data_IF_553178366240
#
_entry.id   IF_553178366240
#
_cell.length_a   1.000
_cell.length_b   1.000
_cell.length_c   1.000
_cell.angle_alpha   90.00
_cell.angle_beta   90.00
_cell.angle_gamma   90.00
#
_symmetry.space_group_name_H-M   'P 1'
#
loop_
_entity.id
_entity.type
_entity.pdbx_description
1 polymer ?
#
# COMPACT_ATOMS: atom_id res chain seq x y z
N UNK A 1 13.14 5.06 4.42
CA UNK A 1 12.34 4.85 3.62
C UNK A 1 10.69 5.20 3.86
N UNK A 2 10.35 5.91 2.21
CA UNK A 2 8.56 6.08 2.75
C UNK A 2 7.86 4.74 2.65
N UNK A 3 6.63 5.03 3.72
CA UNK A 3 5.98 4.13 4.08
C UNK A 3 4.68 3.68 2.76
N UNK A 4 4.65 2.42 2.00
CA UNK A 4 3.72 2.52 1.08
C UNK A 4 2.52 1.71 0.85
N UNK A 5 1.89 1.12 2.39
CA UNK A 5 0.89 0.70 3.27
C UNK A 5 -0.47 2.02 3.22
N UNK A 6 -1.14 2.10 1.93
CA UNK A 6 -2.18 2.95 1.96
C UNK A 6 -3.12 3.17 3.06
N UNK A 7 -3.70 4.44 3.23
CA UNK A 7 -4.53 4.80 3.56
C UNK A 7 -6.15 4.43 3.93
N UNK A 8 -6.06 3.49 2.31
CA UNK A 8 -7.18 2.43 2.81
C UNK A 8 -7.55 1.09 2.95
N UNK A 9 -5.85 1.04 3.62
CA UNK A 9 -5.48 -0.91 3.15
C UNK A 9 -6.37 -0.84 5.21
N UNK A 10 -6.86 -2.02 5.23
CA UNK A 10 -7.40 -2.37 6.08
C UNK A 10 -6.87 -4.20 6.54
N UNK A 11 -6.81 -3.97 7.86
CA UNK A 11 -6.49 -5.55 8.85
C UNK A 11 -8.16 -6.41 8.91
N UNK A 12 -7.67 -7.31 10.10
CA UNK A 12 -8.70 -8.17 10.66
C UNK A 12 -10.07 -7.22 11.43
N UNK A 13 -9.62 -6.36 12.30
CA UNK A 13 -9.96 -5.75 12.87
C UNK A 13 -10.94 -4.16 11.82
N UNK A 14 -10.97 -4.43 10.66
CA UNK A 14 -11.66 -3.30 9.21
C UNK A 14 -10.91 -2.27 9.44
N UNK A 15 -9.92 -1.69 10.44
CA UNK A 15 -10.00 -0.42 10.75
C UNK A 15 -9.23 0.27 9.53
N UNK A 16 -9.68 0.75 8.24
CA UNK A 16 -8.49 1.79 7.66
C UNK A 16 -7.64 2.63 8.46
N UNK A 17 -6.44 2.96 7.36
CA UNK A 17 -5.60 3.56 7.66
C UNK A 17 -4.44 3.10 8.93
N UNK A 18 -5.27 1.85 10.30
CA UNK A 18 -4.70 1.57 11.10
C UNK A 18 -3.50 0.66 10.61
N UNK A 19 -3.06 0.06 9.50
CA UNK A 19 -1.74 -0.80 9.10
C UNK A 19 -0.87 0.45 8.85
N UNK A 20 -0.99 1.58 8.27
CA UNK A 20 -0.22 2.50 7.83
C UNK A 20 0.10 3.26 9.03
N UNK A 21 -0.63 3.07 10.06
CA UNK A 21 -0.06 3.50 11.67
C UNK A 21 1.33 3.18 11.94
N UNK A 22 0.87 1.71 12.34
CA UNK A 22 1.14 0.66 13.05
C UNK A 22 2.69 0.69 12.14
N UNK A 23 2.98 0.43 10.50
CA UNK A 23 4.21 0.60 10.32
C UNK A 23 5.13 1.83 9.97
N UNK A 24 4.28 3.43 10.15
CA UNK A 24 4.85 4.17 10.03
C UNK A 24 5.62 4.21 11.44
N UNK A 25 5.23 3.76 12.44
CA UNK A 25 5.71 4.02 13.59
C UNK A 25 6.70 2.99 14.14
N UNK A 26 6.94 1.85 13.85
CA UNK A 26 7.44 1.06 13.28
C UNK A 26 9.18 1.40 12.71
N UNK A 27 8.94 1.57 11.55
CA UNK A 27 10.09 2.09 10.57
C UNK A 27 10.56 3.42 11.48
N UNK A 28 9.60 4.40 11.99
CA UNK A 28 10.36 5.56 12.96
C UNK A 28 11.19 5.35 13.81
N UNK A 29 10.70 4.44 14.31
CA UNK A 29 11.45 3.63 15.77
C UNK A 29 12.71 2.62 15.42
N UNK A 30 12.78 2.33 14.39
CA UNK A 30 13.98 1.31 13.49
C UNK A 30 14.79 2.82 13.36
N UNK A 31 14.59 3.68 12.90
CA UNK A 31 15.17 4.82 12.18
C UNK A 31 15.62 4.89 10.58
N UNK A 32 14.37 4.11 10.57
CA UNK A 32 14.34 3.56 8.86
C UNK A 32 13.11 4.45 8.44
N UNK A 33 12.43 5.45 8.76
CA UNK A 33 11.19 6.10 8.18
C UNK A 33 12.16 7.27 7.91
N UNK A 34 11.73 7.72 6.72
CA UNK A 34 12.12 9.17 5.70
C UNK A 34 12.41 10.06 6.57
N UNK A 35 13.25 10.97 6.78
CA UNK A 35 13.41 12.32 7.79
C UNK A 35 12.17 13.21 7.20
N UNK A 36 11.65 13.05 6.31
CA UNK A 36 10.72 14.26 5.65
C UNK A 36 9.66 13.60 5.79
N UNK A 37 9.34 12.82 6.43
CA UNK A 37 7.91 11.41 6.45
C UNK A 37 7.71 12.13 7.89
N UNK A 38 6.33 12.85 7.97
CA UNK A 38 5.33 12.89 9.23
C UNK A 38 5.27 11.58 10.04
N UNK A 39 5.14 11.06 11.14
CA UNK A 39 4.85 10.20 11.80
C UNK A 39 4.50 10.38 12.89
N UNK A 40 2.80 10.40 13.66
CA UNK A 40 2.23 10.36 14.99
C UNK A 40 2.17 12.01 14.93
N UNK A 41 1.97 13.27 13.98
CA UNK A 41 2.40 14.58 14.08
C UNK A 41 0.97 15.43 14.12
N UNK A 42 -0.28 14.25 13.74
CA UNK A 42 -1.78 15.01 13.86
C UNK A 42 -2.33 14.30 12.78
N UNK A 43 -3.71 14.72 12.55
CA UNK A 43 -4.13 14.54 11.32
C UNK A 43 -4.99 12.89 11.60
N UNK A 44 -4.73 11.74 10.26
CA UNK A 44 -5.38 10.61 10.29
C UNK A 44 -4.76 9.54 11.31
N UNK A 45 -3.32 10.22 11.79
CA UNK A 45 -2.55 8.76 13.09
C UNK A 45 -3.46 9.31 14.50
N UNK A 46 -3.87 10.34 14.61
CA UNK A 46 -4.65 10.83 15.88
C UNK A 46 -6.39 10.53 15.64
N UNK A 47 -6.57 10.65 14.99
CA UNK A 47 -8.40 9.80 14.48
C UNK A 47 -8.35 8.43 14.39
N UNK A 48 -7.57 7.76 13.79
CA UNK A 48 -7.77 6.23 13.91
C UNK A 48 -7.61 5.88 15.55
N UNK A 49 -6.45 6.30 16.39
CA UNK A 49 -6.17 6.35 17.63
C UNK A 49 -8.11 6.57 18.46
N UNK A 50 -8.81 7.89 18.19
CA UNK A 50 -9.89 8.25 18.76
C UNK A 50 -10.70 7.29 18.22
N UNK A 51 -10.76 6.70 16.93
CA UNK A 51 -11.89 5.88 16.69
C UNK A 51 -11.97 4.57 17.45
N UNK A 52 -10.43 3.90 17.77
CA UNK A 52 -10.45 2.63 18.88
C UNK A 52 -10.51 3.64 20.41
N UNK A 53 -10.84 4.50 20.59
CA UNK A 53 -10.27 5.03 21.95
C UNK A 53 -9.14 4.44 22.88
N UNK A 54 -8.05 4.52 22.32
CA UNK A 54 -6.38 4.38 22.67
C UNK A 54 -6.13 5.53 23.05
N UNK A 55 -5.08 5.13 23.83
CA UNK A 55 -4.51 6.54 24.28
C UNK A 55 -3.13 6.60 23.67
N UNK A 56 -2.50 7.46 23.19
CA UNK A 56 -1.88 7.14 22.39
C UNK A 56 -0.27 7.46 23.13
N UNK A 57 -0.35 7.60 24.03
CA UNK A 57 1.11 7.24 24.84
C UNK A 57 1.38 5.90 25.18
N UNK A 58 0.83 5.30 25.59
CA UNK A 58 0.75 3.67 25.76
C UNK A 58 0.36 3.21 24.66
N UNK A 59 -0.18 3.40 23.51
CA UNK A 59 -0.20 2.75 21.88
C UNK A 59 1.20 3.50 21.34
N UNK A 60 2.18 4.25 21.12
CA UNK A 60 3.33 4.35 20.76
C UNK A 60 4.10 3.46 21.77
N UNK A 61 3.92 3.82 22.89
CA UNK A 61 4.81 2.80 23.63
C UNK A 61 5.46 1.53 23.56
N UNK A 62 4.16 0.72 23.42
CA UNK A 62 3.84 -0.53 22.86
C UNK A 62 3.93 -0.49 21.61
N UNK A 63 4.13 -0.33 20.74
CA UNK A 63 4.41 0.09 18.98
C UNK A 63 6.01 -0.32 19.07
N UNK A 64 6.58 1.16 20.09
CA UNK A 64 8.33 1.18 20.64
C UNK A 64 8.79 0.61 20.94
N UNK A 65 7.96 -0.05 22.14
CA UNK A 65 9.52 -0.98 23.21
C UNK A 65 8.91 -2.22 22.30
N UNK A 66 7.92 -2.84 22.21
CA UNK A 66 7.69 -4.26 21.97
C UNK A 66 7.67 -4.25 20.26
N UNK A 67 7.18 -3.74 19.21
CA UNK A 67 7.73 -3.29 18.54
C UNK A 67 6.89 -4.99 17.51
N UNK A 68 5.38 -4.99 18.13
CA UNK A 68 4.49 -6.54 18.03
C UNK A 68 4.57 -6.25 16.63
N UNK A 69 4.33 -7.80 15.55
CA UNK A 69 4.07 -7.57 14.71
C UNK A 69 2.61 -7.09 14.17
N UNK A 70 1.88 -6.76 13.06
CA UNK A 70 0.22 -5.90 12.79
C UNK A 70 -0.80 -7.31 13.63
N UNK A 71 -0.30 -8.30 13.52
CA UNK A 71 -1.73 -9.07 14.29
C UNK A 71 -1.36 -9.11 15.69
N UNK A 72 -0.18 -9.06 16.40
CA UNK A 72 0.10 -8.36 17.90
C UNK A 72 -0.49 -7.73 18.37
N UNK A 73 -0.47 -6.34 17.28
CA UNK A 73 -0.78 -5.04 17.74
C UNK A 73 -2.39 -5.27 17.54
N UNK A 74 -3.31 -5.58 16.54
CA UNK A 74 -4.12 -5.98 16.65
C UNK A 74 -4.83 -6.75 18.03
N UNK A 75 -4.66 -7.59 18.07
CA UNK A 75 -4.80 -8.22 19.45
C UNK A 75 -4.55 -7.22 20.91
N UNK A 76 -3.34 -6.88 20.64
CA UNK A 76 -3.48 -6.08 21.99
C UNK A 76 -4.53 -4.54 21.43
N UNK A 77 -4.98 -4.28 20.86
CA UNK A 77 -5.96 -3.11 20.59
C UNK A 77 -7.10 -3.61 20.93
N UNK A 78 -7.33 -5.02 20.78
CA UNK A 78 -8.77 -5.66 21.41
C UNK A 78 -8.93 -5.78 23.07
N UNK A 79 -7.97 -5.91 23.35
CA UNK A 79 -7.60 -5.46 25.36
C UNK A 79 -7.62 -3.99 25.69
N UNK A 80 -7.16 -2.96 25.03
CA UNK A 80 -6.59 -1.57 25.59
C UNK A 80 -7.53 -0.62 24.71
N UNK A 81 -8.56 -1.10 23.66
CA UNK A 81 -9.09 -0.22 23.29
C UNK A 81 -10.90 -0.67 22.79
N UNK A 82 -11.27 0.00 22.13
CA UNK A 82 -12.72 -0.29 21.43
C UNK A 82 -12.83 -0.42 20.50
N UNK A 83 -13.39 -1.49 19.98
CA UNK A 83 -13.59 -2.19 18.99
C UNK A 83 -15.13 -2.27 18.78
N UNK A 84 -16.17 -0.76 18.06
CA UNK A 84 -17.07 -0.69 17.56
C UNK A 84 -17.53 -0.43 16.17
N UNK A 85 -18.09 -1.66 16.33
CA UNK A 85 -18.22 -1.49 14.56
C UNK A 85 -19.08 -0.15 13.33
N UNK A 86 -20.01 -0.16 14.03
CA UNK A 86 -20.65 1.42 13.54
C UNK A 86 -19.61 2.82 13.60
N UNK A 87 -18.85 2.90 14.30
CA UNK A 87 -17.37 4.02 14.47
C UNK A 87 -16.86 3.38 13.44
N UNK A 88 -15.72 2.28 13.13
CA UNK A 88 -15.08 1.98 12.43
C UNK A 88 -16.01 1.70 11.03
N UNK A 89 -17.09 1.15 10.64
CA UNK A 89 -17.84 1.58 9.30
C UNK A 89 -18.24 3.29 8.84
N UNK A 90 -18.36 4.25 9.89
CA UNK A 90 -18.06 5.77 9.51
C UNK A 90 -17.00 5.80 9.20
N UNK A 91 -15.82 5.62 10.04
CA UNK A 91 -14.66 6.25 9.66
C UNK A 91 -13.98 5.43 8.24
N UNK A 92 -14.06 4.68 7.97
CA UNK A 92 -13.77 3.64 6.41
C UNK A 92 -14.37 4.82 5.49
N UNK A 93 -15.80 4.74 5.79
CA UNK A 93 -16.04 5.66 4.69
C UNK A 93 -15.91 7.01 4.38
N UNK A 94 -15.48 7.90 5.81
CA UNK A 94 -15.11 9.23 5.80
C UNK A 94 -13.84 9.69 4.96
N UNK A 95 -13.07 8.10 4.75
CA UNK A 95 -11.92 8.16 3.63
C UNK A 95 -11.87 8.56 2.34
N UNK A 96 -12.71 7.44 2.23
CA UNK A 96 -13.14 7.11 0.85
C UNK A 96 -13.74 8.35 -0.03
N UNK A 97 -14.12 9.08 0.49
CA UNK A 97 -14.51 10.74 0.00
C UNK A 97 -13.56 11.75 0.38
N UNK A 98 -12.61 11.75 1.27
CA UNK A 98 -11.52 12.69 1.61
C UNK A 98 -10.93 13.64 0.55
N UNK A 99 -10.86 14.95 0.29
CA UNK A 99 -10.29 15.74 -0.74
C UNK A 99 -9.45 16.48 0.47
N UNK A 100 -8.69 16.92 -0.10
CA UNK A 100 -7.91 17.99 0.32
C UNK A 100 -8.65 19.41 -0.15
N UNK A 101 -8.46 20.12 0.43
CA UNK A 101 -9.28 21.48 0.87
C UNK A 101 -8.49 22.72 0.96
N UNK A 102 -7.09 22.40 0.74
CA UNK A 102 -6.69 23.26 1.92
C UNK A 102 -5.49 23.53 0.41
N UNK A 103 -5.44 24.40 -0.47
CA UNK A 103 -4.92 24.69 -1.45
C UNK A 103 -3.30 24.50 -1.77
N UNK A 104 -2.44 25.19 -0.92
CA UNK A 104 -1.52 24.92 -0.40
C UNK A 104 -1.07 23.87 -0.65
N UNK A 105 -1.49 22.94 0.21
CA UNK A 105 -1.34 21.29 0.38
C UNK A 105 -1.88 20.06 -0.84
N UNK A 106 -2.25 20.85 -1.97
CA UNK A 106 -2.56 20.50 -3.66
C UNK A 106 -1.29 20.85 -4.54
N UNK A 107 -1.20 22.31 -4.19
CA UNK A 107 -0.21 22.52 -4.92
C UNK A 107 1.17 21.92 -4.46
N UNK A 108 1.37 21.93 -3.32
CA UNK A 108 2.63 21.07 -2.70
C UNK A 108 2.85 19.52 -3.33
N UNK A 109 1.67 19.44 -2.99
CA UNK A 109 1.84 17.52 -3.88
C UNK A 109 1.80 17.76 -5.56
N UNK A 110 1.28 18.51 -6.05
CA UNK A 110 1.24 18.57 -7.02
C UNK A 110 2.75 19.07 -7.54
N UNK A 111 3.46 19.52 -7.07
CA UNK A 111 5.12 20.14 -7.70
C UNK A 111 5.47 18.87 -7.05
N UNK A 112 5.29 18.06 -6.08
CA UNK A 112 6.41 16.79 -5.40
C UNK A 112 5.78 15.79 -7.14
N UNK A 113 4.50 15.57 -7.44
CA UNK A 113 4.17 14.64 -8.36
C UNK A 113 4.53 15.21 -9.98
N UNK A 114 4.78 16.12 -10.14
CA UNK A 114 4.59 16.74 -11.32
C UNK A 114 3.30 17.27 -12.14
N UNK A 115 2.27 17.27 -11.24
CA UNK A 115 1.24 17.79 -12.11
C UNK A 115 0.88 18.86 -12.11
N UNK A 116 0.15 19.68 -13.63
CA UNK A 116 0.24 20.87 -14.08
C UNK A 116 -0.98 21.43 -13.54
N UNK A 117 -0.46 22.49 -12.57
CA UNK A 117 -1.85 23.20 -11.61
C UNK A 117 -2.82 23.88 -12.87
N UNK A 118 -2.86 23.63 -14.57
CA UNK A 118 -3.53 25.25 -15.14
C UNK A 118 -4.86 23.15 -15.57
N UNK A 119 -3.97 22.18 -15.78
CA UNK A 119 -4.68 21.04 -16.65
C UNK A 119 -5.50 20.42 -15.52
N UNK A 120 -4.92 19.59 -14.47
CA UNK A 120 -4.93 19.08 -13.16
C UNK A 120 -6.28 19.52 -12.35
N UNK A 121 -7.25 18.97 -11.89
CA UNK A 121 -7.93 19.28 -10.99
C UNK A 121 -8.34 18.18 -9.22
N UNK A 122 -7.56 17.36 -9.73
CA UNK A 122 -7.51 16.12 -8.46
C UNK A 122 -7.58 16.66 -7.07
N UNK A 123 -8.69 16.16 -6.16
CA UNK A 123 -8.50 16.77 -5.22
C UNK A 123 -8.57 15.94 -4.17
N UNK A 124 -8.92 14.47 -4.64
CA UNK A 124 -8.95 13.34 -3.89
C UNK A 124 -7.59 13.12 -2.97
N UNK A 125 -7.71 13.36 -1.55
CA UNK A 125 -6.69 13.33 -0.41
C UNK A 125 -5.73 11.65 -0.58
N UNK A 126 -6.82 10.81 -1.21
CA UNK A 126 -6.38 9.22 -1.06
C UNK A 126 -5.37 9.14 -2.02
N UNK A 127 -5.94 9.39 -3.22
CA UNK A 127 -5.06 9.64 -4.43
C UNK A 127 -3.46 10.20 -4.55
N UNK A 128 -3.99 11.31 -4.44
CA UNK A 128 -2.84 12.43 -3.68
C UNK A 128 -2.02 12.04 -3.37
N UNK A 129 -2.36 11.50 -2.01
CA UNK A 129 -1.40 11.34 -0.87
C UNK A 129 -0.56 9.72 -1.47
N UNK A 130 -1.28 8.46 -2.49
CA UNK A 130 -0.49 7.71 -2.96
C UNK A 130 0.70 7.87 -3.76
N UNK A 131 -0.18 8.69 -4.48
CA UNK A 131 0.66 9.49 -5.88
C UNK A 131 2.23 10.03 -5.40
N UNK A 132 2.05 10.97 -4.38
CA UNK A 132 3.73 11.68 -3.50
C UNK A 132 4.23 10.56 -3.15
N UNK A 133 3.93 9.02 -2.35
CA UNK A 133 4.27 8.54 -1.04
C UNK A 133 4.82 7.49 -2.45
N UNK A 134 4.26 7.30 -3.46
CA UNK A 134 4.93 6.58 -4.54
C UNK A 134 6.21 7.05 -5.21
N UNK A 135 6.06 8.63 -5.91
CA UNK A 135 6.95 9.70 -6.31
C UNK A 135 8.29 9.64 -5.03
N UNK A 136 7.79 9.82 -4.43
CA UNK A 136 8.70 9.80 -2.65
C UNK A 136 9.44 8.59 -2.71
N UNK A 137 9.07 7.66 -2.94
CA UNK A 137 9.15 6.09 -2.57
C UNK A 137 10.27 5.57 -4.19
N UNK A 138 10.13 6.11 -5.04
CA UNK A 138 10.69 6.27 -6.55
C UNK A 138 11.99 6.97 -5.84
N UNK A 139 11.94 8.17 -5.98
CA UNK A 139 13.18 9.07 -5.54
C UNK A 139 14.09 8.29 -4.52
N UNK A 140 13.55 8.33 -3.26
CA UNK A 140 14.36 8.06 -2.43
C UNK A 140 14.99 6.53 -2.19
N UNK A 141 14.01 5.74 -2.69
CA UNK A 141 14.02 4.37 -2.58
C UNK A 141 14.65 3.52 -3.56
N UNK A 142 13.52 3.56 -4.65
CA UNK A 142 13.95 2.61 -6.02
C UNK A 142 15.27 3.17 -7.03
N UNK A 143 15.09 4.80 -6.89
CA UNK A 143 16.59 5.32 -7.90
C UNK A 143 17.63 5.77 -6.89
N UNK A 144 17.06 6.31 -6.15
CA UNK A 144 18.44 6.47 -4.40
C UNK A 144 18.80 5.08 -3.65
N UNK A 145 19.31 5.21 -2.47
CA UNK A 145 19.99 4.51 -1.64
C UNK A 145 18.94 4.26 -0.44
N UNK A 146 17.84 4.90 -0.07
CA UNK A 146 17.21 4.89 1.24
C UNK A 146 16.67 2.75 1.46
N UNK A 147 16.57 2.19 1.05
CA UNK A 147 17.02 0.78 1.26
C UNK A 147 18.24 -0.01 1.25
N UNK A 148 18.44 -0.82 1.86
CA UNK A 148 19.70 -1.59 1.77
C UNK A 148 19.51 -3.04 1.63
N UNK A 149 18.60 -3.57 1.43
CA UNK A 149 18.18 -5.18 1.23
C UNK A 149 16.51 -5.00 0.21
N UNK A 150 16.49 -6.15 0.29
CA UNK A 150 15.27 -6.92 -0.37
C UNK A 150 14.34 -6.50 0.51
N UNK A 151 13.46 -5.72 0.04
CA UNK A 151 11.99 -5.42 0.76
C UNK A 151 10.94 -5.82 0.44
N UNK A 152 9.47 -6.56 0.91
CA UNK A 152 8.24 -6.52 0.56
C UNK A 152 7.40 -5.50 0.20
N UNK A 153 6.83 -5.80 -1.26
CA UNK A 153 6.14 -4.60 -1.72
C UNK A 153 4.69 -4.31 -1.05
N UNK A 154 5.44 -3.46 -0.08
CA UNK A 154 3.66 -3.49 0.88
C UNK A 154 2.75 -2.57 0.17
N UNK A 155 3.00 -1.98 -0.91
CA UNK A 155 1.59 -1.75 -1.53
C UNK A 155 1.13 -2.61 -2.21
N UNK A 156 -0.50 -2.04 -1.37
CA UNK A 156 -1.75 -2.93 -1.60
C UNK A 156 -2.30 -3.52 -2.86
N UNK A 157 -2.72 -4.38 -3.13
CA UNK A 157 -3.08 -4.98 -4.79
C UNK A 157 -4.66 -3.95 -4.85
N UNK A 158 -5.01 -3.64 -3.93
CA UNK A 158 -6.32 -2.53 -4.09
C UNK A 158 -5.99 -1.05 -4.32
N UNK A 159 -4.92 -0.67 -3.95
CA UNK A 159 -4.46 0.70 -4.61
C UNK A 159 -4.94 1.29 -5.99
N UNK A 160 -4.42 2.04 -6.36
CA UNK A 160 -5.42 2.72 -7.82
C UNK A 160 -4.69 4.02 -8.02
N UNK A 161 -3.60 4.08 -9.40
CA UNK A 161 -3.87 5.27 -9.80
C UNK A 161 -4.58 6.02 -10.42
N UNK A 162 -4.25 7.39 -11.50
CA UNK A 162 -5.60 7.98 -12.66
C UNK A 162 -6.16 7.02 -13.59
N UNK A 163 -5.23 6.20 -13.67
CA UNK A 163 -6.57 4.92 -14.51
C UNK A 163 -7.35 4.45 -13.92
N UNK A 164 -7.36 4.25 -12.70
CA UNK A 164 -8.57 3.51 -11.75
C UNK A 164 -8.14 2.36 -11.70
N UNK A 165 -6.55 1.26 -12.12
CA UNK A 165 -6.73 -0.12 -12.04
C UNK A 165 -6.56 -0.49 -10.68
N UNK A 166 -6.79 -1.34 -9.80
CA UNK A 166 -6.29 -2.12 -9.15
C UNK A 166 -5.20 -2.74 -9.35
N UNK A 167 -4.33 -3.12 -8.96
CA UNK A 167 -2.70 -4.08 -8.76
C UNK A 167 -1.92 -3.47 -9.80
N UNK A 168 -1.96 -2.45 -10.44
CA UNK A 168 -1.24 -1.99 -11.77
C UNK A 168 0.40 -1.28 -11.05
N UNK A 169 -0.24 -0.39 -10.00
CA UNK A 169 0.95 0.60 -9.17
C UNK A 169 1.71 -1.03 -8.02
N UNK A 170 0.85 -1.68 -7.41
CA UNK A 170 1.81 -3.42 -7.42
C UNK A 170 2.53 -4.00 -8.20
N UNK A 171 2.14 -4.31 -9.35
CA UNK A 171 2.62 -4.81 -10.64
C UNK A 171 3.91 -3.59 -10.85
N UNK A 172 3.66 -2.01 -10.83
CA UNK A 172 4.82 -1.45 -11.40
C UNK A 172 6.13 -1.66 -10.46
N UNK A 173 5.61 -1.67 -9.03
CA UNK A 173 6.47 -1.49 -8.00
C UNK A 173 7.36 -2.99 -7.85
N UNK A 174 6.54 -4.42 -7.58
CA UNK A 174 7.33 -5.04 -8.20
C UNK A 174 8.19 -5.61 -9.20
N UNK A 175 8.18 -4.93 -10.44
CA UNK A 175 8.82 -5.06 -11.30
C UNK A 175 9.94 -4.11 -11.32
N UNK A 176 9.75 -2.68 -11.06
CA UNK A 176 11.06 -2.12 -10.59
C UNK A 176 11.82 -2.83 -9.74
N UNK A 177 11.24 -3.20 -8.20
CA UNK A 177 11.81 -3.32 -7.41
C UNK A 177 13.02 -4.70 -7.89
N UNK A 178 12.10 -5.45 -8.33
CA UNK A 178 12.80 -7.16 -9.04
C UNK A 178 14.15 -6.11 -9.83
N UNK A 179 14.04 -5.17 -11.05
CA UNK A 179 14.91 -5.06 -11.96
C UNK A 179 16.03 -4.59 -11.02
N UNK A 180 15.92 -4.03 -9.98
CA UNK A 180 17.35 -3.34 -8.84
C UNK A 180 17.62 -4.45 -7.52
N UNK A 181 17.35 -5.68 -7.98
CA UNK A 181 17.57 -6.74 -6.88
C UNK A 181 17.21 -6.29 -5.49
N UNK A 182 15.85 -5.81 -5.70
CA UNK A 182 15.36 -5.37 -4.29
C UNK A 182 14.32 -5.71 -4.10
N UNK A 183 13.88 -6.63 -4.91
CA UNK A 183 12.01 -7.19 -4.55
C UNK A 183 12.64 -8.46 -3.42
N UNK A 184 11.99 -9.03 -2.12
CA UNK A 184 12.18 -9.92 -1.42
C UNK A 184 11.87 -11.34 -2.46
N UNK A 185 12.79 -12.08 -2.08
CA UNK A 185 12.65 -13.85 -2.79
C UNK A 185 11.44 -14.66 -3.18
N UNK A 186 10.54 -14.01 -1.68
CA UNK A 186 9.19 -15.08 -2.04
C UNK A 186 8.45 -14.02 -2.93
N UNK A 187 8.92 -12.86 -3.49
CA UNK A 187 7.66 -12.80 -4.56
C UNK A 187 7.99 -12.62 -5.74
N UNK A 188 7.32 -13.56 -7.08
CA UNK A 188 7.31 -13.28 -7.97
C UNK A 188 7.47 -11.43 -9.48
N UNK A 189 7.80 -11.51 -9.63
CA UNK A 189 7.20 -10.31 -10.36
C UNK A 189 6.95 -10.95 -11.90
N UNK A 190 5.26 -10.44 -11.84
CA UNK A 190 4.65 -10.81 -13.02
C UNK A 190 5.35 -12.32 -13.68
N UNK A 191 4.37 -13.30 -12.91
CA UNK A 191 4.57 -15.07 -13.00
C UNK A 191 3.42 -15.41 -13.88
N UNK A 192 2.95 -16.47 -14.46
CA UNK A 192 2.33 -16.58 -14.89
C UNK A 192 0.98 -16.87 -14.24
N UNK A 193 -0.29 -16.54 -14.67
CA UNK A 193 -1.62 -16.90 -14.18
C UNK A 193 -1.64 -15.58 -13.12
N UNK A 194 -0.97 -14.81 -12.39
CA UNK A 194 -0.24 -13.98 -11.72
C UNK A 194 -1.91 -12.83 -11.28
N UNK A 195 -2.09 -11.86 -10.55
CA UNK A 195 -2.95 -10.62 -11.12
C UNK A 195 -1.92 -9.44 -11.75
N UNK A 196 -0.74 -9.53 -11.82
CA UNK A 196 0.40 -8.66 -12.23
C UNK A 196 -0.17 -8.99 -14.34
N UNK A 197 0.07 -10.15 -14.11
CA UNK A 197 -0.32 -10.57 -16.18
C UNK A 197 -1.82 -10.33 -16.18
N UNK A 198 -3.04 -11.31 -15.37
CA UNK A 198 -3.92 -10.57 -15.78
C UNK A 198 -4.28 -9.16 -16.32
N UNK A 199 -3.89 -8.28 -15.05
CA UNK A 199 -4.04 -6.56 -15.18
C UNK A 199 -3.35 -6.54 -16.53
N UNK A 200 -2.08 -6.61 -17.38
CA UNK A 200 -1.36 -6.15 -18.06
C UNK A 200 -2.71 -6.59 -19.47
N UNK A 201 -3.35 -7.81 -19.17
CA UNK A 201 -3.91 -8.34 -20.34
C UNK A 201 -5.28 -7.77 -20.46
N UNK A 202 -5.90 -7.34 -19.56
CA UNK A 202 -7.02 -6.71 -19.21
C UNK A 202 -7.10 -5.24 -20.09
N UNK A 203 -5.41 -4.37 -19.85
CA UNK A 203 -5.09 -3.54 -20.74
C UNK A 203 -4.55 -3.72 -21.89
N UNK A 204 -4.30 -5.03 -22.38
CA UNK A 204 -4.02 -5.76 -23.51
C UNK A 204 -2.57 -4.64 -24.25
N UNK A 205 -2.27 -5.08 -22.79
CA UNK A 205 -0.46 -4.49 -23.09
C UNK A 205 0.43 -5.87 -23.69
N UNK A 206 1.00 -5.96 -23.99
CA UNK A 206 2.32 -6.42 -24.98
C UNK A 206 3.15 -7.31 -23.59
N UNK A 207 3.10 -8.08 -23.07
CA UNK A 207 3.79 -8.52 -21.71
C UNK A 207 5.38 -8.34 -21.46
N UNK A 208 5.76 -8.76 -23.04
CA UNK A 208 7.30 -8.65 -22.83
C UNK A 208 8.02 -6.85 -22.82
N UNK A 209 7.06 -6.54 -24.02
CA UNK A 209 7.18 -4.82 -24.02
C UNK A 209 7.01 -4.53 -22.54
N UNK A 210 6.14 -4.46 -22.07
CA UNK A 210 5.46 -3.48 -20.52
C UNK A 210 6.99 -3.97 -19.81
N UNK A 211 7.17 -5.31 -19.59
CA UNK A 211 8.15 -5.47 -18.69
C UNK A 211 9.58 -5.24 -18.74
N UNK A 212 9.98 -5.23 -20.12
CA UNK A 212 11.39 -4.79 -20.71
C UNK A 212 11.29 -3.02 -20.18
N UNK A 213 10.16 -2.20 -20.46
CA UNK A 213 9.75 -0.80 -20.15
C UNK A 213 9.84 -0.26 -19.10
N UNK A 214 9.17 -1.54 -17.68
CA UNK A 214 9.52 -0.98 -16.23
C UNK A 214 10.74 -1.25 -15.53
N UNK A 215 11.72 -2.05 -16.58
CA UNK A 215 13.08 -2.81 -15.79
C UNK A 215 14.52 -2.23 -16.50
N UNK A 216 13.98 -1.59 -17.73
CA UNK A 216 15.12 -1.08 -18.45
C UNK A 216 14.71 0.83 -18.27
N UNK A 217 14.01 1.21 -17.81
CA UNK A 217 13.61 2.69 -17.53
C UNK A 217 13.43 3.02 -16.20
N UNK A 218 13.37 2.43 -15.03
CA UNK A 218 12.57 2.39 -14.21
C UNK A 218 11.89 3.81 -13.51
N UNK A 219 10.45 3.71 -14.77
CA UNK A 219 9.85 5.47 -14.47
C UNK A 219 8.98 5.65 -13.03
N UNK A 220 9.14 6.43 -12.61
CA UNK A 220 8.11 6.85 -11.96
C UNK A 220 6.34 6.38 -12.41
N UNK A 221 5.56 5.85 -10.81
CA UNK A 221 4.33 5.23 -11.41
C UNK A 221 3.09 6.02 -12.64
N UNK A 222 3.53 8.09 -12.47
CA UNK A 222 2.80 8.61 -13.09
C UNK A 222 3.32 8.44 -14.86
N UNK A 223 4.62 8.31 -15.10
CA UNK A 223 5.20 8.04 -16.05
C UNK A 223 4.57 6.92 -16.69
N UNK A 224 4.81 5.71 -15.73
CA UNK A 224 4.34 4.46 -16.00
C UNK A 224 2.70 3.99 -16.82
N UNK A 225 1.86 4.86 -16.21
CA UNK A 225 0.17 5.08 -16.59
C UNK A 225 0.54 6.16 -17.83
N UNK A 226 1.42 7.23 -18.27
CA UNK A 226 0.88 7.24 -19.16
C UNK A 226 1.76 6.55 -20.53
N UNK A 227 2.38 5.83 -20.23
CA UNK A 227 3.00 4.87 -21.00
C UNK A 227 1.36 3.97 -21.35
N UNK A 228 1.20 3.31 -20.35
CA UNK A 228 0.20 2.27 -19.87
C UNK A 228 -1.02 3.01 -21.11
N UNK A 229 -1.41 4.30 -21.25
CA UNK A 229 -2.34 4.67 -21.89
C UNK A 229 -2.46 4.76 -23.43
N UNK A 230 -0.77 5.28 -23.96
CA UNK A 230 -0.32 4.99 -25.30
C UNK A 230 -0.54 3.70 -25.66
N UNK A 231 -0.35 2.68 -24.87
CA UNK A 231 0.33 1.56 -25.77
C UNK A 231 -0.83 -0.03 -25.51
N UNK A 232 -1.46 0.66 -24.80
CA UNK A 232 -2.72 -0.53 -24.28
C UNK A 232 -4.07 -0.02 -24.11
N UNK A 233 -5.14 -0.18 -24.21
CA UNK A 233 -6.45 0.05 -24.44
C UNK A 233 -7.27 0.46 -22.78
N UNK A 234 -7.24 1.41 -22.59
CA UNK A 234 -7.94 1.93 -21.46
C UNK A 234 -9.65 2.04 -21.55
N UNK A 235 -9.79 0.35 -21.38
CA UNK A 235 -11.65 0.41 -20.94
C UNK A 235 -12.09 0.48 -19.90
N UNK A 236 -12.76 1.41 -19.18
CA UNK A 236 -13.21 1.67 -18.25
C UNK A 236 -14.21 0.57 -17.57
N UNK A 237 -14.92 -0.36 -18.53
CA UNK A 237 -15.67 -1.12 -18.02
C UNK A 237 -14.91 -2.48 -17.93
N UNK A 238 -13.67 -2.84 -18.50
CA UNK A 238 -12.78 -4.14 -18.98
C UNK A 238 -12.25 -3.60 -16.82
N UNK A 239 -11.15 -2.18 -16.95
CA UNK A 239 -11.16 -2.08 -15.54
C UNK A 239 -11.60 -2.30 -14.51
N UNK A 240 -13.18 -2.43 -14.49
CA UNK A 240 -14.24 -1.83 -13.04
C UNK A 240 -14.19 -3.70 -13.16
N UNK A 241 -14.69 -4.44 -13.96
CA UNK A 241 -14.85 -5.66 -14.15
C UNK A 241 -13.39 -6.27 -13.42
N UNK A 242 -12.27 -6.00 -14.12
CA UNK A 242 -11.38 -6.69 -12.85
C UNK A 242 -11.28 -6.29 -11.33
N UNK A 243 -11.62 -4.63 -11.45
CA UNK A 243 -10.91 -4.46 -9.86
C UNK A 243 -12.69 -5.00 -9.04
N UNK A 244 -13.46 -5.27 -9.18
CA UNK A 244 -14.21 -6.44 -8.88
C UNK A 244 -14.05 -7.53 -8.27
N UNK A 245 -13.60 -8.21 -9.55
CA UNK A 245 -13.06 -9.61 -9.36
C UNK A 245 -11.89 -9.54 -8.47
N UNK A 246 -11.15 -8.55 -8.17
CA UNK A 246 -10.23 -8.94 -7.55
C UNK A 246 -10.47 -8.31 -5.97
N UNK A 247 -11.37 -7.36 -6.08
CA UNK A 247 -11.71 -6.96 -4.26
C UNK A 247 -12.68 -7.99 -3.79
N UNK A 248 -13.53 -9.21 -4.37
CA UNK A 248 -14.26 -10.08 -4.27
C UNK A 248 -13.57 -11.58 -4.32
N UNK A 249 -12.23 -11.32 -4.79
CA UNK A 249 -11.51 -12.89 -4.69
C UNK A 249 -11.26 -13.32 -3.68
N UNK A 250 -11.53 -14.67 -3.35
CA UNK A 250 -10.89 -15.48 -2.20
C UNK A 250 -9.64 -16.02 -3.03
N UNK A 251 -8.48 -16.86 -2.06
CA UNK A 251 -7.24 -17.27 -2.43
C UNK A 251 -7.77 -18.54 -2.83
N UNK A 252 -6.99 -19.51 -3.40
CA UNK A 252 -7.21 -21.29 -3.47
C UNK A 252 -6.78 -21.33 -2.75
N UNK A 253 -7.48 -22.45 -2.07
CA UNK A 253 -7.37 -23.46 -0.91
C UNK A 253 -5.87 -23.79 -0.26
N UNK A 254 -4.92 -24.21 -1.37
CA UNK A 254 -3.59 -24.03 -0.80
C UNK A 254 -2.47 -23.00 -0.25
N UNK A 255 -2.80 -21.74 -1.08
CA UNK A 255 -2.43 -20.79 -0.73
C UNK A 255 -3.07 -20.12 0.88
N UNK A 256 -4.35 -20.40 0.93
CA UNK A 256 -4.95 -20.16 2.15
C UNK A 256 -4.08 -20.43 3.16
N UNK A 257 -3.85 -21.92 3.11
CA UNK A 257 -3.22 -22.59 4.03
C UNK A 257 -1.67 -22.59 4.14
N UNK A 258 -1.31 -21.96 2.49
CA UNK A 258 0.39 -21.87 3.34
C UNK A 258 0.40 -20.24 4.04
N UNK A 259 -0.20 -19.43 3.72
CA UNK A 259 -0.52 -17.59 4.09
C UNK A 259 -0.74 -18.02 5.89
N UNK A 260 -1.62 -18.75 6.14
CA UNK A 260 -1.72 -18.80 7.52
C UNK A 260 -0.99 -19.80 8.35
N UNK A 261 -0.24 -20.53 7.64
CA UNK A 261 0.85 -21.03 8.12
C UNK A 261 2.02 -20.32 8.71
N UNK A 262 2.52 -19.39 7.40
CA UNK A 262 3.71 -18.49 7.24
C UNK A 262 3.01 -17.59 8.24
N UNK A 263 1.80 -16.75 8.92
CA UNK A 263 1.02 -15.83 9.66
C UNK A 263 1.32 -16.79 11.06
N UNK A 264 1.25 -18.33 11.73
CA UNK A 264 1.23 -18.85 12.70
C UNK A 264 -0.37 -18.58 13.22
N UNK A 265 -1.32 -18.93 12.18
CA UNK A 265 -2.62 -18.18 12.64
C UNK A 265 -3.60 -19.71 11.82
N UNK A 266 -5.00 -19.82 12.87
CA UNK A 266 -5.87 -20.69 11.87
C UNK A 266 -6.29 -20.15 10.91
N UNK A 267 -7.08 -21.25 10.14
CA UNK A 267 -7.21 -20.62 8.66
C UNK A 267 -8.82 -19.89 8.80
N UNK A 268 -9.02 -18.55 9.08
CA UNK A 268 -9.76 -17.77 9.77
C UNK A 268 -10.51 -16.44 8.32
N UNK A 269 -9.55 -16.64 7.63
CA UNK A 269 -9.98 -15.39 5.97
C UNK A 269 -9.45 -16.23 5.21
N UNK A 270 -10.30 -15.57 4.58
CA UNK A 270 -10.62 -16.45 2.69
C UNK A 270 -10.16 -15.05 1.75
N UNK A 271 -10.20 -13.69 2.07
CA UNK A 271 -10.08 -12.66 1.24
C UNK A 271 -9.23 -12.47 0.77
N UNK A 272 -8.64 -12.78 -0.62
CA UNK A 272 -7.24 -12.88 -1.26
C UNK A 272 -6.60 -11.26 -1.07
N UNK A 273 -7.55 -10.35 -1.01
CA UNK A 273 -6.83 -8.88 -0.46
C UNK A 273 -6.19 -9.26 0.75
N UNK A 274 -7.05 -9.22 1.64
CA UNK A 274 -6.78 -9.33 3.45
C UNK A 274 -5.23 -10.27 3.44
N UNK A 275 -5.35 -11.57 2.89
CA UNK A 275 -4.54 -12.54 3.24
C UNK A 275 -2.79 -11.87 2.38
N UNK A 276 -3.42 -11.17 1.35
CA UNK A 276 -1.85 -10.39 0.49
C UNK A 276 -1.26 -9.62 1.60
N UNK A 277 -2.01 -8.64 1.93
CA UNK A 277 -1.94 -7.64 3.10
C UNK A 277 -0.63 -8.06 4.16
N UNK A 278 -1.65 -8.92 4.86
CA UNK A 278 -1.45 -9.40 5.85
C UNK A 278 0.10 -9.96 6.11
N UNK A 279 0.24 -11.30 4.98
CA UNK A 279 1.61 -11.86 4.59
C UNK A 279 2.72 -11.20 4.25
N UNK A 280 2.04 -9.83 3.73
CA UNK A 280 2.98 -8.45 3.01
C UNK A 280 3.95 -8.27 4.63
N UNK A 281 2.84 -7.41 5.43
CA UNK A 281 3.61 -6.89 6.59
C UNK A 281 3.86 -7.82 7.38
N UNK A 282 3.52 -8.88 7.28
CA UNK A 282 4.80 -9.68 8.74
C UNK A 282 5.77 -10.14 7.78
N UNK A 283 6.11 -10.37 6.41
CA UNK A 283 7.52 -10.45 5.96
C UNK A 283 8.35 -9.02 5.78
N UNK A 284 7.45 -7.63 5.84
CA UNK A 284 8.46 -6.49 6.13
C UNK A 284 8.35 -6.34 7.32
N UNK A 285 7.83 -6.73 8.59
CA UNK A 285 8.23 -6.46 9.66
C UNK A 285 9.18 -7.81 10.28
N UNK A 286 9.36 -8.94 9.86
CA UNK A 286 10.32 -9.45 9.84
C UNK A 286 11.68 -9.24 9.11
N UNK A 287 11.49 -8.85 8.13
CA UNK A 287 12.96 -8.01 7.85
C UNK A 287 13.09 -6.57 8.15
N UNK A 288 12.44 -5.83 9.26
CA UNK A 288 12.28 -5.01 10.00
C UNK A 288 13.30 -5.19 11.29
N UNK A 289 12.80 -6.46 11.94
CA UNK A 289 13.19 -6.21 13.08
C UNK A 289 14.48 -7.55 13.18
N UNK A 290 14.53 -8.30 11.74
CA UNK A 290 15.80 -9.16 11.93
C UNK A 290 17.00 -8.31 11.98
N UNK A 291 17.01 -6.93 11.16
CA UNK A 291 18.29 -5.91 10.59
C UNK A 291 18.27 -5.20 12.37
#
# INVERSE_FOLDING_TARGET
MTPLVSTLCEGPLGVAHLPRFWWKNLLHQAGELDEAYPYCSGGLDTHVLGVLELDKEQTLRHLWEQKPNYLQFEAWIGEHGTVHRPSITRWNTSLGGRTHYIPAKIDETYDDIGFDKEEVVEVSSVLLNCLQDWQLFHRNCLTGDAIKGAVPPTLSSIDRGRLGMCQLPRTWLKTCLRARGLLHDDYPDCADGSLDQRGINTLKLDQEKTLAFLRDNLPTYLEFEDWVAQEGEVDTQAIQAFNTRLLEREHRPEKIEDIHSTLGREQTWTSGVLLNNLEDWHYAHHVLTAS
#
